data_IF_554302401792
#
_entry.id   IF_554302401792
#
_cell.length_a   1.000
_cell.length_b   1.000
_cell.length_c   1.000
_cell.angle_alpha   90.00
_cell.angle_beta   90.00
_cell.angle_gamma   90.00
#
_symmetry.space_group_name_H-M   'P 1'
#
loop_
_entity.id
_entity.type
_entity.pdbx_description
1 polymer ?
#
# COMPACT_ATOMS: atom_id res chain seq x y z
N UNK A 1 -16.42 11.96 -20.74
CA UNK A 1 -15.59 10.77 -19.72
C UNK A 1 -14.84 10.57 -21.00
N UNK A 2 -13.27 9.98 -20.58
CA UNK A 2 -12.46 9.43 -21.96
C UNK A 2 -13.04 8.53 -22.75
N UNK A 3 -12.56 8.02 -24.10
CA UNK A 3 -13.35 6.99 -24.61
C UNK A 3 -12.58 5.74 -24.42
N UNK A 4 -13.17 4.31 -23.89
CA UNK A 4 -12.84 3.29 -23.73
C UNK A 4 -11.85 3.10 -24.69
N UNK A 5 -10.43 2.79 -24.20
CA UNK A 5 -9.93 2.45 -25.42
C UNK A 5 -9.17 0.30 -24.72
N UNK A 6 -9.96 -0.44 -25.41
CA UNK A 6 -10.02 -2.04 -24.75
C UNK A 6 -8.98 -2.41 -25.33
N UNK A 7 -7.99 -1.95 -26.15
CA UNK A 7 -6.28 -2.47 -26.45
C UNK A 7 -5.44 -1.82 -25.82
N UNK A 8 -5.61 -0.97 -24.52
CA UNK A 8 -4.28 0.21 -24.40
C UNK A 8 -4.04 -1.57 -22.73
N UNK A 9 -2.77 -0.98 -22.10
CA UNK A 9 -2.19 -1.37 -21.31
C UNK A 9 -2.50 -0.57 -19.59
N UNK A 10 -3.39 0.58 -20.34
CA UNK A 10 -4.26 1.37 -19.15
C UNK A 10 -5.31 0.89 -18.57
N UNK A 11 -5.31 0.26 -17.26
CA UNK A 11 -6.84 0.13 -16.85
C UNK A 11 -8.22 1.26 -16.86
N UNK A 12 -7.44 2.38 -16.61
CA UNK A 12 -7.60 3.83 -16.69
C UNK A 12 -8.32 3.74 -17.89
N UNK A 13 -7.97 3.91 -18.99
CA UNK A 13 -8.29 3.78 -20.52
C UNK A 13 -9.11 2.16 -20.89
N UNK A 14 -8.97 1.48 -20.71
CA UNK A 14 -9.62 0.23 -20.73
C UNK A 14 -11.15 0.47 -20.39
N UNK A 15 -11.47 1.04 -19.15
CA UNK A 15 -12.93 1.30 -18.37
C UNK A 15 -13.32 2.71 -19.11
N UNK A 16 -12.45 3.68 -19.49
CA UNK A 16 -12.85 5.30 -20.30
C UNK A 16 -13.20 5.68 -18.88
N UNK A 17 -12.44 6.05 -17.98
CA UNK A 17 -12.14 7.02 -16.53
C UNK A 17 -10.38 7.70 -16.44
N UNK A 18 -11.16 8.55 -16.02
CA UNK A 18 -9.92 9.30 -15.15
C UNK A 18 -9.10 8.93 -14.31
N UNK A 19 -7.53 8.74 -13.73
CA UNK A 19 -7.25 8.45 -12.69
C UNK A 19 -7.53 8.78 -11.78
N UNK A 20 -8.37 9.87 -11.37
CA UNK A 20 -9.09 10.76 -10.08
C UNK A 20 -10.51 9.87 -9.92
N UNK A 21 -10.99 9.20 -10.88
CA UNK A 21 -11.96 8.65 -10.45
C UNK A 21 -12.68 8.09 -9.45
N UNK A 22 -13.67 8.46 -8.91
CA UNK A 22 -14.52 8.12 -7.58
C UNK A 22 -14.87 6.37 -7.83
N UNK A 23 -15.00 5.85 -6.97
CA UNK A 23 -15.47 4.15 -6.81
C UNK A 23 -17.25 4.31 -7.26
N UNK A 24 -17.91 5.28 -7.30
CA UNK A 24 -19.10 5.11 -8.06
C UNK A 24 -19.66 5.64 -9.73
N UNK A 25 -18.49 6.22 -9.89
CA UNK A 25 -17.95 6.47 -11.35
C UNK A 25 -17.41 4.92 -11.87
N UNK A 26 -16.26 4.53 -11.52
CA UNK A 26 -15.57 3.22 -11.82
C UNK A 26 -16.82 2.48 -12.00
N UNK A 27 -17.16 1.94 -10.78
CA UNK A 27 -18.39 0.75 -11.16
C UNK A 27 -19.76 1.09 -12.09
N UNK A 28 -19.88 2.36 -12.49
CA UNK A 28 -20.90 2.62 -13.47
C UNK A 28 -20.07 2.86 -14.54
N UNK A 29 -18.66 3.21 -14.70
CA UNK A 29 -18.25 2.57 -15.93
C UNK A 29 -17.94 1.33 -16.55
N UNK A 30 -17.66 0.52 -15.46
CA UNK A 30 -17.38 -0.93 -15.91
C UNK A 30 -18.95 -1.58 -15.87
N UNK A 31 -19.83 -1.46 -14.94
CA UNK A 31 -21.00 -1.69 -15.59
C UNK A 31 -21.43 -1.67 -17.11
N UNK A 32 -21.23 -0.61 -17.74
CA UNK A 32 -21.44 0.15 -18.81
C UNK A 32 -20.69 -0.92 -19.89
N UNK A 33 -19.97 -0.84 -19.97
CA UNK A 33 -18.58 -1.88 -20.58
C UNK A 33 -19.07 -3.49 -20.54
N UNK A 34 -19.22 -3.98 -19.46
CA UNK A 34 -19.66 -5.16 -19.18
C UNK A 34 -20.67 -5.53 -19.67
N UNK A 35 -22.00 -4.84 -19.99
CA UNK A 35 -22.81 -5.08 -20.39
C UNK A 35 -23.30 -5.01 -22.40
N UNK A 36 -22.20 -4.23 -22.53
CA UNK A 36 -21.83 -3.95 -24.23
C UNK A 36 -21.27 -5.07 -24.85
N UNK A 37 -19.76 -5.69 -23.92
CA UNK A 37 -18.90 -6.86 -24.32
C UNK A 37 -19.34 -7.90 -23.48
N UNK A 38 -20.82 -8.22 -23.29
CA UNK A 38 -20.85 -9.53 -22.41
C UNK A 38 -21.11 -10.57 -23.50
N UNK A 39 -20.21 -11.50 -23.50
CA UNK A 39 -20.76 -13.09 -24.57
C UNK A 39 -22.10 -13.16 -24.75
N UNK A 40 -22.91 -13.65 -23.55
CA UNK A 40 -24.35 -13.99 -24.22
C UNK A 40 -25.30 -13.10 -25.37
N UNK A 41 -24.57 -11.37 -25.12
CA UNK A 41 -25.06 -10.51 -26.01
C UNK A 41 -24.55 -10.34 -27.26
N UNK A 42 -23.49 -11.21 -27.17
CA UNK A 42 -22.34 -11.06 -28.66
C UNK A 42 -21.72 -12.66 -28.82
N UNK A 43 -22.63 -13.22 -28.97
CA UNK A 43 -22.28 -14.86 -29.35
C UNK A 43 -21.62 -14.89 -30.92
N UNK A 44 -21.58 -14.29 -31.53
CA UNK A 44 -21.03 -14.10 -33.08
C UNK A 44 -19.86 -13.35 -33.15
N UNK A 45 -19.11 -12.50 -31.84
CA UNK A 45 -17.77 -11.52 -31.73
C UNK A 45 -17.34 -12.18 -30.95
N UNK A 46 -16.01 -13.00 -31.48
CA UNK A 46 -14.75 -13.53 -30.65
C UNK A 46 -14.13 -12.29 -29.35
N UNK A 47 -14.00 -11.17 -30.17
CA UNK A 47 -13.74 -10.25 -29.54
C UNK A 47 -14.14 -9.53 -28.15
N UNK A 48 -15.24 -9.90 -28.08
CA UNK A 48 -16.36 -10.04 -26.94
C UNK A 48 -15.75 -10.52 -26.19
N UNK A 49 -15.44 -11.81 -25.75
CA UNK A 49 -15.03 -12.55 -24.79
C UNK A 49 -13.55 -11.74 -24.00
N UNK A 50 -12.80 -11.57 -25.39
CA UNK A 50 -11.38 -10.79 -25.09
C UNK A 50 -11.77 -10.02 -24.20
N UNK A 51 -12.51 -8.61 -25.07
CA UNK A 51 -12.91 -7.58 -24.43
C UNK A 51 -13.27 -7.51 -22.95
N UNK A 52 -14.44 -8.21 -22.82
CA UNK A 52 -14.84 -8.45 -21.28
C UNK A 52 -14.16 -9.15 -20.38
N UNK A 53 -13.10 -9.86 -20.46
CA UNK A 53 -11.72 -10.60 -19.57
C UNK A 53 -11.45 -8.91 -19.06
N UNK A 54 -10.53 -8.16 -20.56
CA UNK A 54 -9.91 -7.01 -20.20
C UNK A 54 -10.63 -5.91 -19.39
N UNK A 55 -11.36 -5.58 -19.61
CA UNK A 55 -12.72 -4.62 -18.55
C UNK A 55 -13.38 -5.55 -17.29
N UNK A 56 -13.14 -6.39 -16.91
CA UNK A 56 -13.04 -7.70 -15.64
C UNK A 56 -11.93 -7.16 -14.88
N UNK A 57 -10.72 -7.34 -15.21
CA UNK A 57 -9.47 -7.46 -15.36
C UNK A 57 -9.30 -6.24 -14.50
N UNK A 58 -9.60 -4.81 -15.82
CA UNK A 58 -9.37 -3.51 -14.83
C UNK A 58 -10.26 -3.15 -13.75
N UNK A 59 -11.61 -3.59 -13.62
CA UNK A 59 -11.99 -3.33 -12.58
C UNK A 59 -11.67 -3.93 -11.50
N UNK A 60 -11.39 -5.30 -11.29
CA UNK A 60 -11.00 -6.07 -10.21
C UNK A 60 -10.11 -5.35 -9.70
N UNK A 61 -8.87 -4.94 -10.78
CA UNK A 61 -7.75 -4.20 -10.12
C UNK A 61 -7.92 -2.69 -9.40
N UNK A 62 -8.94 -1.75 -9.80
CA UNK A 62 -8.97 -0.51 -10.10
C UNK A 62 -10.21 -0.83 -8.74
N UNK A 63 -10.94 -1.56 -8.23
CA UNK A 63 -11.80 -1.42 -7.29
C UNK A 63 -11.28 -1.50 -6.19
N UNK A 64 -10.36 -2.67 -5.82
CA UNK A 64 -9.76 -2.56 -4.74
C UNK A 64 -8.49 -1.58 -4.36
N UNK A 65 -8.92 -1.00 -3.16
CA UNK A 65 -7.49 0.26 -3.01
C UNK A 65 -5.99 -0.04 -2.85
N UNK A 66 -6.38 -1.48 -2.52
CA UNK A 66 -4.77 -2.05 -1.86
C UNK A 66 -4.12 -2.12 -3.62
N UNK A 67 -4.43 -2.94 -4.43
CA UNK A 67 -4.50 -3.25 -5.84
C UNK A 67 -4.23 -2.09 -6.75
N UNK A 68 -5.13 -0.87 -6.12
CA UNK A 68 -5.46 0.59 -7.16
C UNK A 68 -4.02 1.23 -6.98
N UNK A 69 -3.56 1.17 -5.76
CA UNK A 69 -2.12 1.73 -5.06
C UNK A 69 -1.27 1.04 -5.83
N UNK A 70 -1.06 0.06 -5.46
CA UNK A 70 0.21 -0.55 -5.96
C UNK A 70 0.14 -0.62 -7.58
N UNK A 71 -0.97 -0.78 -8.45
CA UNK A 71 -1.16 -0.17 -9.94
C UNK A 71 -0.89 1.13 -9.95
N UNK A 72 -1.07 2.19 -9.57
CA UNK A 72 -0.84 3.59 -9.85
C UNK A 72 0.88 3.77 -9.44
N UNK A 73 1.15 2.66 -8.39
CA UNK A 73 2.74 2.96 -8.16
C UNK A 73 3.92 1.70 -9.52
N UNK A 74 3.31 0.79 -9.41
CA UNK A 74 3.91 -0.25 -9.97
C UNK A 74 3.59 -0.64 -11.44
N UNK A 75 2.36 -0.26 -12.09
CA UNK A 75 1.84 -0.93 -13.50
C UNK A 75 1.03 -1.98 -13.17
N UNK A 76 0.47 -2.52 -13.69
CA UNK A 76 -0.33 -3.86 -14.07
C UNK A 76 0.58 -5.39 -12.86
N UNK A 77 1.86 -4.95 -13.36
CA UNK A 77 2.74 -6.15 -12.73
C UNK A 77 2.32 -6.23 -10.98
N UNK A 78 2.45 -4.31 -10.85
CA UNK A 78 1.82 -4.17 -9.03
C UNK A 78 0.88 -4.57 -8.71
N UNK A 79 -0.32 -4.33 -9.35
CA UNK A 79 -1.80 -5.28 -9.11
C UNK A 79 -1.80 -6.74 -8.89
N UNK A 80 -0.92 -7.59 -9.79
CA UNK A 80 -0.94 -9.07 -9.52
C UNK A 80 0.08 -9.13 -8.20
N UNK A 81 0.67 -8.31 -7.71
CA UNK A 81 1.81 -8.54 -6.59
C UNK A 81 1.00 -8.67 -5.31
N UNK A 82 -0.75 -7.97 -5.75
CA UNK A 82 -1.42 -8.03 -4.22
C UNK A 82 -1.91 -8.88 -4.00
N UNK A 83 -2.26 -9.56 -5.12
CA UNK A 83 -3.01 -11.04 -5.20
C UNK A 83 -2.35 -12.08 -4.52
N UNK A 84 -0.83 -11.86 -4.44
CA UNK A 84 0.04 -13.15 -3.53
C UNK A 84 0.51 -12.55 -2.23
N UNK A 85 -0.41 -11.49 -1.42
CA UNK A 85 -0.16 -10.94 -0.44
C UNK A 85 -1.04 -12.14 0.38
N UNK A 86 -0.28 -12.63 1.39
CA UNK A 86 -1.42 -13.14 2.23
C UNK A 86 -1.89 -12.39 3.08
N UNK A 87 -3.23 -13.20 2.90
CA UNK A 87 -4.55 -12.15 4.10
C UNK A 87 -4.49 -12.62 5.56
N UNK A 88 -3.44 -11.88 6.57
CA UNK A 88 -2.75 -11.87 7.31
C UNK A 88 -2.69 -10.57 8.13
N UNK A 89 -3.51 -9.58 7.84
CA UNK A 89 -3.69 -8.23 8.91
C UNK A 89 -4.91 -8.27 8.98
N UNK A 90 -5.13 -8.67 9.64
CA UNK A 90 -6.17 -8.32 10.76
C UNK A 90 -7.76 -8.18 10.21
N UNK A 91 -8.71 -8.44 10.06
CA UNK A 91 -10.51 -8.58 10.25
C UNK A 91 -11.49 -8.11 9.37
N UNK A 92 -12.35 -8.10 9.55
CA UNK A 92 -13.12 -9.08 8.65
C UNK A 92 -13.88 -8.68 7.85
N UNK A 93 -14.25 -9.26 6.83
CA UNK A 93 -14.77 -8.24 5.02
C UNK A 93 -13.86 -8.96 3.84
N UNK A 94 -13.19 -9.48 3.79
CA UNK A 94 -12.59 -10.35 2.69
C UNK A 94 -13.53 -11.17 2.23
N UNK A 95 -13.91 -10.84 0.55
CA UNK A 95 -14.85 -11.92 0.07
C UNK A 95 -13.86 -13.15 -0.46
N UNK A 96 -14.24 -14.01 0.53
CA UNK A 96 -13.75 -15.30 0.42
C UNK A 96 -14.25 -15.77 -1.34
N UNK A 97 -13.27 -15.69 -2.09
CA UNK A 97 -12.74 -16.01 -3.52
C UNK A 97 -11.98 -16.85 -3.81
N UNK A 98 -11.17 -17.61 -2.72
CA UNK A 98 -10.09 -18.90 -3.42
C UNK A 98 -11.64 -19.68 -3.86
N UNK A 99 -11.37 -19.88 -4.70
CA UNK A 99 -12.61 -20.94 -5.36
C UNK A 99 -11.73 -22.62 -5.16
N UNK A 100 -12.48 -23.27 -4.73
CA UNK A 100 -11.90 -24.33 -4.39
C UNK A 100 -11.03 -25.29 -5.70
N UNK A 101 -9.70 -25.65 -6.22
CA UNK A 101 -9.11 -26.06 -7.13
C UNK A 101 -7.76 -25.49 -7.18
N UNK A 102 -7.19 -25.95 -6.26
CA UNK A 102 -5.75 -25.54 -6.14
C UNK A 102 -4.99 -26.08 -7.21
N UNK A 103 -3.89 -25.60 -7.43
CA UNK A 103 -2.92 -26.57 -8.88
C UNK A 103 -1.89 -25.48 -9.21
N UNK A 104 -1.18 -24.97 -8.64
CA UNK A 104 0.50 -25.02 -8.99
C UNK A 104 0.96 -23.50 -10.68
N UNK A 105 2.06 -23.42 -10.69
CA UNK A 105 2.52 -22.81 -11.34
C UNK A 105 2.71 -21.21 -11.46
N UNK A 106 3.65 -20.89 -11.25
CA UNK A 106 3.92 -19.49 -11.63
C UNK A 106 3.69 -19.59 -13.08
N UNK A 107 2.79 -17.98 -13.27
CA UNK A 107 2.62 -17.61 -14.53
C UNK A 107 1.25 -16.18 -14.19
N UNK A 108 1.44 -15.04 -15.02
CA UNK A 108 0.94 -13.95 -15.25
C UNK A 108 -0.38 -14.48 -15.14
N UNK A 109 -0.91 -13.75 -13.45
CA UNK A 109 -2.68 -14.47 -13.90
C UNK A 109 -3.45 -13.36 -15.22
N UNK A 110 -4.02 -13.67 -16.06
CA UNK A 110 -4.93 -13.88 -16.74
C UNK A 110 -6.22 -13.78 -16.19
N UNK A 111 -7.30 -12.82 -16.17
CA UNK A 111 -8.62 -13.19 -15.63
C UNK A 111 -9.54 -14.20 -17.00
N UNK A 112 -9.53 -15.35 -16.71
CA UNK A 112 -10.20 -16.73 -17.20
C UNK A 112 -11.62 -16.00 -17.41
N UNK A 113 -12.32 -16.23 -18.34
CA UNK A 113 -13.38 -15.82 -19.37
C UNK A 113 -14.86 -16.17 -18.13
N UNK A 114 -14.78 -17.42 -17.61
CA UNK A 114 -15.37 -17.91 -16.65
C UNK A 114 -14.98 -17.09 -15.35
N UNK A 115 -14.32 -16.97 -15.01
CA UNK A 115 -13.46 -15.85 -13.39
C UNK A 115 -14.56 -14.63 -13.92
N UNK A 116 -14.15 -14.08 -14.94
CA UNK A 116 -15.23 -12.61 -15.23
C UNK A 116 -15.91 -12.69 -15.12
N UNK A 117 -16.74 -13.90 -15.80
CA UNK A 117 -18.26 -13.91 -15.31
C UNK A 117 -18.54 -14.11 -13.80
N UNK A 118 -17.91 -14.56 -13.02
CA UNK A 118 -17.89 -15.06 -11.97
C UNK A 118 -17.71 -13.51 -11.15
N UNK A 119 -17.33 -13.06 -11.28
CA UNK A 119 -17.05 -11.79 -10.76
C UNK A 119 -17.76 -10.63 -11.11
N UNK A 120 -18.40 -10.86 -11.70
CA UNK A 120 -19.68 -9.83 -12.62
C UNK A 120 -20.68 -10.01 -11.89
N UNK A 121 -20.97 -11.50 -11.66
CA UNK A 121 -22.20 -12.14 -11.08
C UNK A 121 -22.00 -11.86 -9.33
N UNK A 122 -20.98 -11.74 -8.81
CA UNK A 122 -20.76 -11.45 -7.16
C UNK A 122 -20.89 -10.12 -6.83
N UNK A 123 -20.26 -9.56 -8.18
CA UNK A 123 -20.09 -7.81 -7.71
C UNK A 123 -21.69 -7.17 -7.97
N UNK A 124 -22.87 -8.03 -8.70
CA UNK A 124 -23.57 -7.02 -9.05
C UNK A 124 -24.93 -8.19 -8.98
N UNK A 125 -24.43 -8.94 -7.83
CA UNK A 125 -25.66 -10.13 -7.48
C UNK A 125 -26.36 -10.72 -8.47
N UNK A 126 -26.61 -12.11 -8.35
CA UNK A 126 -27.14 -13.37 -9.50
C UNK A 126 -28.47 -13.15 -9.47
N UNK A 127 -29.04 -11.58 -9.26
CA UNK A 127 -30.02 -11.10 -10.14
C UNK A 127 -29.95 -10.99 -11.54
N UNK A 128 -30.66 -10.84 -12.83
CA UNK A 128 -30.68 -10.51 -14.10
C UNK A 128 -30.53 -8.68 -13.45
N UNK A 129 -28.95 -8.04 -13.73
CA UNK A 129 -29.36 -7.06 -13.54
C UNK A 129 -29.96 -6.13 -15.22
N UNK A 130 -30.09 -6.62 -15.59
CA UNK A 130 -31.34 -7.04 -17.16
C UNK A 130 -32.87 -6.77 -16.87
N UNK A 131 -33.41 -6.81 -15.97
CA UNK A 131 -34.96 -6.81 -15.60
C UNK A 131 -35.11 -5.88 -15.49
N UNK A 132 -34.37 -5.41 -14.55
CA UNK A 132 -34.50 -3.62 -14.21
C UNK A 132 -34.76 -2.21 -15.13
N UNK A 133 -34.38 -2.35 -16.65
CA UNK A 133 -34.14 -1.22 -17.04
C UNK A 133 -35.01 -0.84 -18.68
N UNK A 134 -36.28 -2.03 -18.55
CA UNK A 134 -36.90 -1.65 -19.74
C UNK A 134 -38.33 -2.53 -19.87
N UNK A 135 -39.03 -2.57 -18.09
CA UNK A 135 -40.32 -2.45 -17.78
C UNK A 135 -41.05 -1.18 -17.47
N UNK A 136 -42.12 -0.88 -18.51
CA UNK A 136 -42.42 0.53 -18.17
C UNK A 136 -43.30 0.75 -17.53
N UNK A 137 -43.47 2.05 -16.90
CA UNK A 137 -45.11 2.73 -16.91
C UNK A 137 -45.49 3.04 -15.83
N UNK A 138 -45.60 3.87 -14.82
CA UNK A 138 -46.65 3.58 -14.13
C UNK A 138 -46.19 5.04 -12.78
N UNK A 139 -46.09 6.02 -13.08
CA UNK A 139 -46.53 7.09 -11.71
C UNK A 139 -47.93 7.53 -11.54
N UNK A 140 -48.33 8.18 -10.49
CA UNK A 140 -47.70 8.89 -9.52
C UNK A 140 -48.43 9.31 -8.22
N UNK A 141 -48.22 9.86 -7.23
CA UNK A 141 -48.94 10.41 -6.03
C UNK A 141 -48.58 9.80 -4.37
N UNK A 142 -49.50 10.83 -3.84
CA UNK A 142 -48.91 12.39 -3.50
C UNK A 142 -48.98 12.24 -2.18
N UNK A 143 -48.73 13.36 -1.04
CA UNK A 143 -48.96 13.59 -0.11
C UNK A 143 -49.04 13.01 1.26
N UNK A 144 -48.87 13.70 2.74
CA UNK A 144 -48.46 14.68 3.24
C UNK A 144 -48.42 14.27 4.71
N UNK A 145 -47.37 14.91 5.75
CA UNK A 145 -47.63 15.97 6.42
C UNK A 145 -46.47 15.96 7.52
N UNK A 146 -46.12 16.78 7.89
CA UNK A 146 -46.38 18.14 8.64
C UNK A 146 -45.31 17.66 10.25
N UNK A 147 -44.99 18.85 10.68
CA UNK A 147 -44.59 19.52 11.84
C UNK A 147 -43.58 19.45 12.94
N UNK A 148 -43.00 20.93 12.63
CA UNK A 148 -42.29 21.62 14.29
C UNK A 148 -40.97 21.48 14.04
N UNK A 149 -39.96 22.62 14.40
CA UNK A 149 -40.68 23.91 14.75
C UNK A 149 -39.75 23.61 16.36
N UNK A 150 -38.61 24.91 16.34
CA UNK A 150 -37.88 25.62 17.37
C UNK A 150 -36.32 25.46 17.52
N UNK A 151 -35.50 27.16 16.96
CA UNK A 151 -35.70 28.25 17.70
C UNK A 151 -34.99 28.08 18.80
N UNK A 152 -33.44 29.00 18.74
CA UNK A 152 -32.73 29.43 19.49
C UNK A 152 -31.26 29.05 19.50
N UNK A 153 -30.26 29.98 18.93
CA UNK A 153 -29.77 31.48 19.27
C UNK A 153 -28.97 31.17 20.62
N UNK A 154 -28.13 32.13 20.20
CA UNK A 154 -26.93 32.40 19.30
C UNK A 154 -25.56 32.68 19.68
N UNK A 155 -24.78 32.89 18.94
CA UNK A 155 -23.39 33.16 18.97
C UNK A 155 -23.47 34.83 19.32
N UNK A 156 -22.79 35.72 19.69
CA UNK A 156 -22.15 36.75 18.96
C UNK A 156 -21.50 37.42 20.04
N UNK A 157 -20.31 38.23 19.71
CA UNK A 157 -19.19 38.39 20.72
C UNK A 157 -19.35 40.21 20.88
N UNK A 158 -17.99 40.38 21.82
CA UNK A 158 -17.38 41.34 21.40
C UNK A 158 -16.62 42.09 23.00
N UNK A 159 -15.47 42.67 22.74
CA UNK A 159 -14.49 43.21 23.65
C UNK A 159 -14.96 43.17 25.45
N UNK A 160 -13.70 42.67 26.00
CA UNK A 160 -13.45 43.69 26.98
C UNK A 160 -11.82 42.94 27.98
N UNK A 161 -10.25 43.36 27.13
CA UNK A 161 -9.35 43.24 27.77
C UNK A 161 -7.97 43.53 27.38
N UNK A 162 -8.34 44.94 26.77
CA UNK A 162 -6.90 45.47 26.03
C UNK A 162 -6.83 47.10 26.98
N UNK A 163 -6.21 47.40 27.73
CA UNK A 163 -5.79 48.45 28.33
C UNK A 163 -4.97 48.19 29.80
N UNK A 164 -3.83 48.53 29.73
CA UNK A 164 -2.91 48.75 30.73
C UNK A 164 -2.70 48.51 31.68
N UNK A 165 -1.70 47.54 32.19
CA UNK A 165 -0.55 48.27 32.96
C UNK A 165 1.00 48.38 32.48
N UNK A 166 1.39 49.11 32.14
CA UNK A 166 2.56 49.82 32.14
C UNK A 166 3.43 49.47 33.29
N UNK A 167 4.45 48.80 33.23
CA UNK A 167 6.29 49.15 33.96
C UNK A 167 6.86 48.30 33.96
N UNK A 168 7.99 48.98 33.06
CA UNK A 168 9.64 49.38 34.06
C UNK A 168 9.80 48.27 34.40
N UNK A 169 11.21 47.57 34.27
CA UNK A 169 12.52 49.12 34.32
C UNK A 169 13.51 47.73 33.20
N UNK A 170 14.66 48.05 32.98
CA UNK A 170 15.45 47.37 31.93
C UNK A 170 16.98 47.00 32.40
N UNK A 171 17.85 46.12 31.70
CA UNK A 171 18.64 45.75 32.19
C UNK A 171 19.22 44.04 32.07
N UNK A 172 20.04 43.44 30.99
CA UNK A 172 20.61 42.07 31.08
C UNK A 172 21.15 41.86 30.29
N UNK A 173 21.87 41.85 29.42
CA UNK A 173 22.38 41.41 28.14
C UNK A 173 23.32 39.84 29.30
N UNK A 174 23.23 38.90 28.67
CA UNK A 174 23.51 37.48 28.67
C UNK A 174 23.08 36.78 27.71
N UNK A 175 24.20 36.46 27.36
CA UNK A 175 24.36 35.12 26.63
C UNK A 175 23.42 34.15 25.93
N UNK A 176 22.83 34.36 24.44
CA UNK A 176 22.69 33.59 23.03
C UNK A 176 23.87 32.35 23.37
N UNK A 177 23.55 31.49 24.48
CA UNK A 177 24.14 30.21 24.04
C UNK A 177 23.53 29.49 23.05
N UNK A 178 24.06 28.93 22.04
CA UNK A 178 23.59 28.50 21.01
C UNK A 178 23.20 27.06 21.80
N UNK A 179 21.76 26.80 21.57
CA UNK A 179 21.02 25.37 21.30
C UNK A 179 21.99 24.53 20.65
N UNK A 180 22.83 23.89 21.48
CA UNK A 180 23.80 22.66 21.35
C UNK A 180 22.57 21.27 20.76
N UNK A 181 21.87 21.37 20.06
CA UNK A 181 21.67 20.32 19.00
C UNK A 181 22.19 18.90 19.48
N UNK A 182 21.54 18.49 21.19
CA UNK A 182 22.15 16.74 21.34
C UNK A 182 22.02 15.97 20.50
N UNK A 183 23.31 15.71 20.67
CA UNK A 183 24.07 14.55 19.94
C UNK A 183 23.56 13.72 20.16
N UNK A 184 22.05 13.00 20.70
CA UNK A 184 21.32 11.81 21.03
C UNK A 184 22.24 10.68 19.99
N UNK A 185 22.97 10.10 21.25
CA UNK A 185 23.55 8.88 20.88
C UNK A 185 22.92 8.17 19.29
N UNK A 186 23.76 7.66 18.48
CA UNK A 186 22.66 7.28 17.56
C UNK A 186 22.21 5.90 17.81
N UNK A 187 20.96 5.62 17.34
CA UNK A 187 20.15 4.95 17.51
C UNK A 187 20.17 3.72 16.33
N UNK A 188 20.20 2.32 16.90
CA UNK A 188 20.48 1.67 15.92
C UNK A 188 19.41 0.63 15.85
N UNK A 189 18.22 1.06 16.73
CA UNK A 189 17.15 0.13 17.08
C UNK A 189 15.82 0.99 16.15
N UNK A 190 16.15 1.66 15.78
CA UNK A 190 14.93 2.56 14.74
C UNK A 190 15.60 2.91 13.16
N UNK A 191 14.41 3.20 12.71
CA UNK A 191 14.58 3.66 11.07
C UNK A 191 14.87 4.83 11.30
N UNK A 192 16.11 5.26 10.31
CA UNK A 192 16.77 6.56 10.28
C UNK A 192 15.91 7.56 9.87
N UNK A 193 15.98 9.00 10.00
CA UNK A 193 15.08 10.24 9.71
C UNK A 193 15.52 10.38 8.16
N UNK A 194 14.52 10.36 7.25
CA UNK A 194 14.37 10.30 5.63
C UNK A 194 14.21 9.12 4.95
N UNK A 195 14.20 8.10 5.81
CA UNK A 195 13.87 6.40 5.00
C UNK A 195 12.66 7.31 4.68
N UNK A 196 12.10 6.53 3.50
CA UNK A 196 11.08 6.98 2.70
C UNK A 196 10.47 5.36 2.89
N UNK A 197 8.76 5.53 3.39
CA UNK A 197 7.95 4.37 3.67
C UNK A 197 6.72 4.72 3.63
N UNK A 198 5.85 3.32 2.79
CA UNK A 198 4.69 3.53 2.68
C UNK A 198 4.11 2.88 4.03
N UNK A 199 3.00 3.65 4.23
CA UNK A 199 1.89 3.17 5.08
C UNK A 199 0.82 1.77 4.81
N UNK A 200 0.58 0.90 5.61
CA UNK A 200 0.29 -0.08 5.83
C UNK A 200 -1.00 -0.40 6.78
N UNK A 201 -2.31 -1.35 7.10
CA UNK A 201 -2.73 -1.98 8.06
C UNK A 201 -3.28 -0.52 8.77
N UNK A 202 -3.57 0.51 8.61
CA UNK A 202 -4.12 1.76 9.55
C UNK A 202 -5.55 0.93 9.15
N UNK A 203 -6.15 0.88 10.64
CA UNK A 203 -7.77 0.93 10.41
C UNK A 203 -8.15 1.86 10.75
N UNK A 204 -7.82 2.76 11.48
CA UNK A 204 -8.71 3.87 11.46
C UNK A 204 -8.84 5.04 10.30
N UNK A 205 -7.49 4.81 9.46
CA UNK A 205 -7.15 5.88 8.47
C UNK A 205 -6.56 4.66 7.30
N UNK A 206 -7.74 3.71 6.81
CA UNK A 206 -7.96 2.65 5.80
C UNK A 206 -7.41 3.20 4.64
N UNK A 207 -7.46 4.34 4.07
CA UNK A 207 -7.28 5.39 2.93
C UNK A 207 -6.17 5.58 3.12
N UNK A 208 -5.65 5.75 3.90
CA UNK A 208 -3.64 6.19 3.70
C UNK A 208 -2.94 5.12 3.30
N UNK A 209 -3.76 3.78 3.67
CA UNK A 209 -2.61 2.47 3.17
C UNK A 209 -2.03 3.03 1.81
N UNK A 210 -0.93 2.41 1.96
CA UNK A 210 -0.34 2.42 0.19
C UNK A 210 0.50 3.68 -0.11
N UNK A 211 0.04 4.86 0.42
CA UNK A 211 0.39 6.33 0.69
C UNK A 211 1.80 6.56 1.09
N UNK A 212 2.63 7.16 0.44
CA UNK A 212 4.18 7.25 0.75
C UNK A 212 4.54 8.21 1.60
N UNK A 213 5.44 8.45 2.68
CA UNK A 213 6.10 9.04 3.20
C UNK A 213 7.30 8.77 3.69
N UNK A 214 8.01 10.48 4.00
CA UNK A 214 8.99 9.48 4.73
C UNK A 214 9.09 9.94 6.36
N UNK A 215 10.50 8.98 7.20
CA UNK A 215 10.41 9.06 8.77
C UNK A 215 11.14 10.33 8.75
N UNK A 216 10.05 11.10 9.82
CA UNK A 216 10.69 12.40 10.40
C UNK A 216 11.38 11.98 11.82
N UNK A 217 10.73 10.78 12.79
CA UNK A 217 11.15 11.30 14.11
C UNK A 217 10.85 9.79 15.21
N UNK A 218 11.58 8.62 15.39
CA UNK A 218 10.87 7.86 16.23
C UNK A 218 10.66 8.26 17.76
N UNK A 219 9.55 8.36 18.24
CA UNK A 219 9.11 8.30 19.54
C UNK A 219 9.66 7.06 20.63
N UNK A 220 10.81 6.93 21.91
CA UNK A 220 10.84 6.00 21.80
C UNK A 220 9.44 5.43 23.08
N UNK A 221 8.99 6.31 23.43
CA UNK A 221 8.24 6.21 24.97
C UNK A 221 6.85 5.84 24.25
N UNK A 222 6.42 5.93 23.02
CA UNK A 222 5.22 5.40 22.14
C UNK A 222 5.57 4.16 21.30
N UNK A 223 6.74 3.85 21.41
CA UNK A 223 7.38 3.43 20.27
C UNK A 223 6.21 3.31 18.77
N UNK A 224 6.69 4.39 18.49
CA UNK A 224 5.62 5.16 17.07
C UNK A 224 6.46 6.32 16.23
N UNK A 225 6.79 5.59 14.92
CA UNK A 225 7.14 6.84 14.00
C UNK A 225 6.27 7.94 13.62
N UNK A 226 6.79 9.39 13.83
CA UNK A 226 6.06 10.26 13.31
C UNK A 226 6.83 10.09 11.43
N UNK A 227 5.60 9.65 10.47
CA UNK A 227 6.21 9.79 9.37
C UNK A 227 5.36 11.08 8.57
N UNK A 228 5.99 12.03 7.56
CA UNK A 228 5.65 12.99 6.83
C UNK A 228 5.21 12.30 5.60
N UNK A 229 3.43 12.68 4.88
CA UNK A 229 3.33 12.41 3.77
C UNK A 229 4.03 13.09 2.82
N UNK A 230 4.17 12.20 1.60
CA UNK A 230 4.83 13.56 0.47
C UNK A 230 3.88 14.28 -0.13
N UNK A 231 2.45 13.47 -0.45
CA UNK A 231 1.51 14.06 -0.93
C UNK A 231 1.04 15.19 -0.63
N UNK A 232 0.99 15.19 1.09
CA UNK A 232 -0.32 16.43 1.76
C UNK A 232 0.88 16.91 2.81
N UNK A 233 2.21 16.62 2.91
CA UNK A 233 2.86 17.10 4.20
C UNK A 233 2.52 16.77 5.22
N UNK A 234 1.71 15.89 5.87
CA UNK A 234 0.83 15.93 6.76
C UNK A 234 1.69 14.71 7.54
N UNK A 235 1.96 14.86 8.59
CA UNK A 235 2.35 14.09 9.90
C UNK A 235 1.90 13.43 10.85
N UNK A 236 1.78 11.62 10.39
CA UNK A 236 1.35 10.80 10.99
C UNK A 236 2.10 9.52 12.01
N UNK A 237 1.13 9.58 13.07
CA UNK A 237 2.19 8.75 14.36
C UNK A 237 1.80 7.65 13.92
N UNK A 238 2.82 6.41 13.68
CA UNK A 238 2.04 5.06 12.81
C UNK A 238 3.04 4.67 14.00
N UNK A 239 2.54 3.11 13.95
CA UNK A 239 3.52 1.93 14.79
C UNK A 239 4.15 1.14 13.90
N UNK A 240 5.32 0.96 14.24
CA UNK A 240 6.29 0.21 13.05
C UNK A 240 5.52 -1.00 12.13
N UNK A 241 4.91 -1.41 12.72
CA UNK A 241 4.11 -2.83 11.93
C UNK A 241 3.00 -2.22 11.00
N UNK A 242 2.72 -0.72 10.86
CA UNK A 242 2.00 -0.12 9.96
C UNK A 242 2.73 0.70 9.00
N UNK A 243 4.13 0.27 8.88
CA UNK A 243 5.25 1.09 8.06
C UNK A 243 5.61 -0.28 7.68
N UNK A 244 6.12 0.30 5.74
CA UNK A 244 6.83 -0.53 5.17
C UNK A 244 7.91 -0.16 4.59
N UNK A 245 9.28 -0.45 4.38
CA UNK A 245 10.56 0.40 3.97
C UNK A 245 10.53 0.02 2.71
N UNK A 246 10.74 1.25 2.35
CA UNK A 246 11.47 1.26 0.67
C UNK A 246 13.22 0.82 0.26
N UNK A 247 13.06 -0.51 0.77
CA UNK A 247 14.72 -0.63 0.70
C UNK A 247 15.30 -0.96 -0.35
N UNK A 248 16.16 -0.19 -1.08
CA UNK A 248 16.96 -0.45 -1.88
C UNK A 248 17.79 -1.42 -1.75
N UNK A 249 17.80 -2.97 -2.84
CA UNK A 249 18.46 -3.84 -2.87
C UNK A 249 19.12 -3.75 -3.89
N UNK A 250 20.25 -5.18 -3.80
CA UNK A 250 21.29 -6.03 -4.83
C UNK A 250 20.96 -6.87 -5.01
N UNK A 251 20.49 -7.45 -6.16
CA UNK A 251 20.45 -8.98 -6.52
C UNK A 251 21.53 -9.82 -6.35
N UNK A 252 21.58 -11.06 -6.28
CA UNK A 252 22.93 -11.90 -6.14
C UNK A 252 22.71 -13.48 -5.87
N UNK A 253 23.59 -14.26 -6.79
CA UNK A 253 23.58 -15.93 -6.36
C UNK A 253 22.00 -16.60 -6.78
N UNK A 254 21.55 -15.50 -8.26
CA UNK A 254 20.41 -16.56 -8.73
C UNK A 254 20.90 -17.18 -10.07
N UNK A 255 21.09 -18.62 -9.52
CA UNK A 255 21.63 -19.53 -10.32
C UNK A 255 20.52 -19.49 -11.79
N UNK A 256 19.52 -19.27 -11.47
CA UNK A 256 18.59 -19.79 -12.92
C UNK A 256 18.31 -18.56 -13.98
N UNK A 257 18.71 -17.23 -13.44
CA UNK A 257 18.63 -15.98 -13.95
C UNK A 257 20.18 -14.90 -13.84
N UNK A 258 20.98 -15.54 -14.21
CA UNK A 258 22.16 -15.16 -13.95
C UNK A 258 22.62 -13.56 -14.23
N UNK A 259 21.67 -13.02 -15.32
CA UNK A 259 21.64 -11.58 -16.39
C UNK A 259 21.01 -10.90 -14.94
N UNK A 260 20.40 -11.54 -13.48
CA UNK A 260 19.64 -10.54 -12.79
C UNK A 260 20.89 -10.19 -11.50
N UNK A 261 22.05 -10.95 -11.46
CA UNK A 261 22.63 -10.80 -10.45
C UNK A 261 23.34 -9.66 -10.61
N UNK A 262 24.07 -8.79 -9.75
CA UNK A 262 24.69 -7.25 -9.56
C UNK A 262 23.42 -6.26 -10.14
N UNK A 263 21.94 -6.40 -10.35
CA UNK A 263 20.73 -5.78 -10.77
C UNK A 263 20.11 -4.95 -8.95
N UNK A 264 19.89 -4.22 -9.64
CA UNK A 264 19.29 -3.15 -8.42
C UNK A 264 17.80 -2.78 -8.65
N UNK A 265 16.89 -3.41 -7.52
CA UNK A 265 15.53 -3.49 -6.73
C UNK A 265 15.44 -3.03 -5.79
N UNK A 266 13.76 -2.58 -6.06
CA UNK A 266 13.48 -1.78 -4.15
C UNK A 266 12.40 -2.96 -3.74
N UNK A 267 12.68 -3.41 -2.66
CA UNK A 267 11.85 -4.17 -1.62
C UNK A 267 10.37 -3.66 -1.58
N UNK A 268 8.95 -3.98 -2.07
CA UNK A 268 8.01 -3.96 -2.04
C UNK A 268 7.25 -4.63 -0.65
N UNK A 269 7.20 -5.66 -0.67
CA UNK A 269 6.72 -6.42 0.37
C UNK A 269 7.42 -7.73 0.96
N UNK A 270 7.02 -8.51 1.71
CA UNK A 270 7.18 -9.39 2.52
C UNK A 270 6.13 -10.72 2.21
N UNK A 271 6.56 -12.05 1.86
CA UNK A 271 5.31 -12.92 1.71
C UNK A 271 5.91 -13.86 2.56
N UNK A 272 5.23 -13.70 3.95
CA UNK A 272 5.09 -14.77 5.30
C UNK A 272 5.08 -16.25 4.42
N UNK A 273 4.09 -16.91 3.94
CA UNK A 273 3.71 -18.25 3.54
C UNK A 273 5.03 -18.50 2.37
N UNK A 274 5.50 -17.68 1.11
CA UNK A 274 6.51 -17.87 0.55
C UNK A 274 7.86 -17.80 1.05
N UNK A 275 7.87 -16.86 2.18
CA UNK A 275 9.62 -16.66 2.66
C UNK A 275 10.15 -15.89 1.87
N UNK A 276 9.66 -14.91 1.10
CA UNK A 276 10.37 -14.28 -0.14
C UNK A 276 9.73 -12.72 0.31
N UNK A 277 11.39 -12.02 -0.59
CA UNK A 277 10.54 -10.56 -0.86
C UNK A 277 9.97 -10.84 -1.89
N UNK A 278 9.34 -9.45 -2.57
CA UNK A 278 8.88 -9.16 -3.51
C UNK A 278 9.35 -7.55 -4.03
N UNK A 279 10.42 -7.93 -4.71
CA UNK A 279 11.30 -6.56 -5.44
C UNK A 279 11.11 -6.43 -6.95
N UNK A 280 10.44 -5.03 -7.13
CA UNK A 280 10.40 -4.35 -8.25
C UNK A 280 12.11 -3.58 -8.63
N UNK A 281 12.51 -4.61 -9.97
CA UNK A 281 13.30 -4.23 -10.60
C UNK A 281 12.31 -2.65 -11.57
N UNK A 282 13.81 -1.65 -11.60
CA UNK A 282 13.04 -0.06 -12.80
C UNK A 282 13.64 -0.89 -14.19
N UNK A 283 14.48 -1.81 -14.48
CA UNK A 283 14.79 -2.33 -15.38
C UNK A 283 15.77 -3.33 -15.52
N UNK A 284 14.66 -4.48 -16.12
CA UNK A 284 13.43 -4.69 -16.30
C UNK A 284 12.49 -3.93 -15.43
N UNK A 285 11.20 -3.12 -15.93
CA UNK A 285 10.21 -3.09 -15.09
C UNK A 285 9.09 -4.80 -14.66
N UNK A 286 9.87 -5.00 -14.15
CA UNK A 286 9.65 -6.76 -13.84
C UNK A 286 9.42 -6.80 -11.75
N UNK A 287 8.70 -7.65 -11.21
CA UNK A 287 8.30 -8.24 -10.21
C UNK A 287 9.52 -9.13 -9.62
N UNK A 288 10.10 -9.32 -8.64
CA UNK A 288 10.36 -10.94 -8.54
C UNK A 288 10.39 -11.25 -7.59
N UNK A 289 10.42 -12.50 -6.85
CA UNK A 289 9.81 -13.25 -5.46
C UNK A 289 10.93 -13.55 -5.51
N UNK A 290 11.65 -13.03 -4.26
CA UNK A 290 13.23 -13.72 -4.16
C UNK A 290 13.47 -14.29 -2.49
N UNK A 291 14.19 -15.40 -2.71
CA UNK A 291 14.54 -15.76 -1.00
C UNK A 291 15.64 -14.75 -0.24
N UNK A 292 15.19 -14.19 0.76
CA UNK A 292 16.65 -13.58 1.45
C UNK A 292 18.36 -13.19 1.42
N UNK A 293 18.40 -14.97 0.98
CA UNK A 293 19.83 -15.24 0.45
C UNK A 293 20.01 -14.62 -1.04
N UNK A 294 18.77 -14.34 -1.60
CA UNK A 294 19.37 -14.28 -2.81
C UNK A 294 19.17 -12.06 -3.37
N UNK A 295 19.19 -11.78 -1.88
CA UNK A 295 19.16 -10.05 -1.83
C UNK A 295 19.47 -9.74 -0.59
N UNK A 296 20.77 -8.30 -1.01
CA UNK A 296 21.62 -7.87 -0.49
C UNK A 296 20.87 -6.61 -0.03
N UNK A 297 20.81 -6.55 1.55
CA UNK A 297 20.29 -4.98 1.95
C UNK A 297 22.02 -3.85 2.06
N UNK A 298 21.07 -2.79 2.17
CA UNK A 298 22.69 -2.05 2.13
C UNK A 298 22.61 -1.75 3.31
N UNK A 299 24.00 -1.31 3.31
CA UNK A 299 24.60 -0.92 5.05
C UNK A 299 23.35 0.59 4.70
N UNK A 300 23.45 0.63 6.96
CA UNK A 300 22.23 1.65 7.05
C UNK A 300 20.72 1.02 7.22
N UNK A 301 20.58 -0.04 6.11
CA UNK A 301 18.95 -0.71 6.92
C UNK A 301 19.21 -1.04 7.60
N UNK A 302 17.62 -0.59 8.38
CA UNK A 302 17.38 -1.28 10.02
C UNK A 302 16.13 -2.41 9.46
N UNK A 303 16.79 -3.58 9.93
CA UNK A 303 16.20 -4.73 9.99
C UNK A 303 15.58 -5.55 11.26
N UNK A 304 14.59 -5.62 11.05
CA UNK A 304 14.12 -7.11 12.54
C UNK A 304 14.54 -8.55 12.41
N UNK A 305 15.29 -9.06 12.94
CA UNK A 305 15.93 -10.23 13.41
C UNK A 305 14.55 -11.26 13.45
N UNK A 306 14.43 -12.41 12.47
CA UNK A 306 13.47 -12.93 13.03
C UNK A 306 14.25 -14.55 12.61
N UNK A 307 13.41 -15.63 13.07
CA UNK A 307 14.22 -16.88 12.81
C UNK A 307 15.07 -17.30 13.41
N UNK A 308 15.68 -16.63 14.53
CA UNK A 308 16.75 -17.16 15.15
C UNK A 308 17.08 -18.15 15.88
N UNK A 309 17.24 -19.58 16.16
CA UNK A 309 17.03 -20.42 17.45
C UNK A 309 18.47 -20.33 18.09
N UNK A 310 19.27 -19.70 17.90
CA UNK A 310 20.55 -19.63 19.36
C UNK A 310 19.98 -19.23 20.18
N UNK A 311 19.58 -18.18 19.74
CA UNK A 311 18.87 -16.89 20.34
C UNK A 311 17.82 -16.25 20.25
N UNK A 312 16.59 -17.06 20.79
CA UNK A 312 15.12 -16.60 20.25
C UNK A 312 14.86 -15.13 21.00
N UNK A 313 15.61 -15.05 21.98
CA UNK A 313 15.11 -13.66 22.73
C UNK A 313 15.40 -12.20 22.10
N UNK A 314 16.15 -12.60 20.61
CA UNK A 314 16.60 -11.69 19.81
C UNK A 314 15.52 -11.13 18.43
N UNK A 315 14.31 -12.16 18.74
CA UNK A 315 13.44 -12.55 17.70
C UNK A 315 12.76 -11.01 17.55
N UNK A 316 12.51 -10.46 16.77
CA UNK A 316 11.43 -9.11 16.88
C UNK A 316 12.62 -8.00 17.49
N UNK A 317 13.41 -8.01 17.56
CA UNK A 317 14.26 -6.87 17.80
C UNK A 317 14.81 -6.39 16.55
N UNK A 318 14.99 -5.54 16.92
CA UNK A 318 16.02 -3.83 15.34
C UNK A 318 17.17 -3.83 15.19
N UNK A 319 17.81 -3.68 14.41
CA UNK A 319 19.61 -3.72 14.05
C UNK A 319 19.50 -3.06 12.73
N UNK A 320 20.54 -2.22 12.58
CA UNK A 320 21.17 -1.80 11.57
C UNK A 320 22.36 -2.51 11.20
N UNK A 321 22.17 -2.82 9.42
CA UNK A 321 22.93 -3.36 8.87
C UNK A 321 23.94 -2.58 8.74
N UNK A 322 24.82 -3.26 9.08
CA UNK A 322 26.88 -2.65 8.86
C UNK A 322 27.31 -2.95 7.71
N UNK A 323 27.65 -4.35 7.85
CA UNK A 323 28.27 -4.73 6.37
C UNK A 323 27.86 -5.94 5.81
N UNK A 324 27.70 -6.62 4.82
CA UNK A 324 27.45 -7.75 3.71
C UNK A 324 28.46 -8.72 3.55
N UNK A 325 28.38 -10.03 4.24
CA UNK A 325 29.83 -10.31 3.78
C UNK A 325 29.79 -11.60 3.18
N UNK A 326 30.15 -11.28 1.88
CA UNK A 326 29.87 -11.96 1.20
C UNK A 326 30.31 -13.60 0.67
N UNK A 327 31.44 -13.77 1.31
CA UNK A 327 31.84 -15.50 1.74
C UNK A 327 31.08 -15.95 2.39
N UNK A 328 29.97 -15.88 2.85
CA UNK A 328 29.61 -16.44 4.32
C UNK A 328 28.03 -16.16 4.13
N UNK A 329 27.55 -15.18 3.24
CA UNK A 329 26.30 -14.27 2.96
C UNK A 329 25.10 -14.34 4.48
N UNK A 330 26.31 -13.82 5.36
CA UNK A 330 25.30 -12.86 6.94
C UNK A 330 26.15 -11.62 6.44
N UNK A 331 25.28 -10.89 7.47
CA UNK A 331 25.47 -9.51 7.58
C UNK A 331 25.65 -9.42 9.24
N UNK A 332 26.74 -8.09 9.29
CA UNK A 332 27.07 -7.81 10.58
C UNK A 332 25.93 -6.72 11.04
N UNK A 333 25.40 -7.23 12.02
CA UNK A 333 24.16 -5.88 12.33
C UNK A 333 24.37 -5.80 13.20
N UNK A 334 24.44 -3.98 13.83
CA UNK A 334 25.01 -3.70 14.77
C UNK A 334 23.49 -3.30 15.98
N UNK A 335 23.12 -3.51 16.77
CA UNK A 335 22.02 -3.49 18.10
C UNK A 335 22.35 -2.58 18.61
N UNK A 336 23.77 -2.34 19.43
CA UNK A 336 23.80 -1.06 20.29
C UNK A 336 25.63 -0.49 19.75
N UNK A 337 25.75 0.26 20.91
CA UNK A 337 26.93 0.91 20.29
C UNK A 337 28.65 -0.14 20.87
N UNK A 338 27.97 -1.02 21.35
CA UNK A 338 29.08 -2.41 22.08
C UNK A 338 28.42 -3.30 21.03
N UNK A 339 27.67 -3.76 20.56
CA UNK A 339 27.08 -5.32 20.25
C UNK A 339 26.78 -4.93 18.82
N UNK A 340 27.11 -6.18 18.11
CA UNK A 340 27.67 -6.07 16.51
C UNK A 340 27.19 -8.03 16.61
N UNK A 341 26.19 -8.15 15.81
CA UNK A 341 25.92 -9.25 15.82
C UNK A 341 26.17 -10.59 14.44
N UNK A 342 26.70 -10.90 13.99
CA UNK A 342 26.62 -11.81 13.05
C UNK A 342 25.25 -13.25 12.07
N UNK A 343 24.79 -12.18 11.94
CA UNK A 343 23.15 -12.98 11.14
C UNK A 343 23.15 -13.56 9.70
N UNK A 344 22.22 -14.56 9.60
CA UNK A 344 22.00 -14.84 8.20
C UNK A 344 21.18 -14.40 7.27
N UNK A 345 20.98 -13.97 5.92
CA UNK A 345 20.14 -13.48 5.37
C UNK A 345 18.75 -13.55 5.55
N UNK A 346 18.69 -15.16 5.86
CA UNK A 346 17.28 -15.72 6.20
C UNK A 346 16.93 -15.04 7.26
N UNK A 347 17.94 -14.51 8.73
CA UNK A 347 17.28 -14.09 9.53
C UNK A 347 17.14 -12.38 9.86
N UNK A 348 16.84 -11.52 8.87
CA UNK A 348 16.78 -10.47 8.28
C UNK A 348 15.54 -10.06 8.06
N UNK A 349 14.41 -9.19 8.49
CA UNK A 349 13.25 -8.37 7.47
C UNK A 349 13.22 -7.11 7.34
N UNK A 350 12.45 -6.49 6.53
CA UNK A 350 12.55 -4.75 6.57
C UNK A 350 11.07 -4.62 6.34
#
# INVERSE_FOLDING_TARGET
MPQPNLRSDDYYQILGCPRNVDDKALKKAYRKLAVKWHPDKNPDNPEATTNFQNISEAYACLSDTKKRNLYNQYGKEGANAADQMPEGGGCPGGFHGGFPGGGGGGGMHHMSPDEARHFFAESFGGSDPFGGMFGGGGGPGMRSSMGGGGRGGGADPIQMMFSQQMGGMPGGMHSMTGRQQSHRAPRYDAIPRGTIVSLKGLVNKADLNGERGAIHKYNPESGRYAVVLEDTEETLSVKADNILQHVQVKLHDIQSQQELNGKSGTIITWCPNKERYNIYLVAPKKILSLRPNNVILQSGTVAQISGLLSKPELNGKWGTIKEWIKESNRYNVQMSAQQILRLKAENMRV
#
